data_IF_229236515183
#
_entry.id   IF_229236515183
#
_cell.length_a   1.000
_cell.length_b   1.000
_cell.length_c   1.000
_cell.angle_alpha   90.00
_cell.angle_beta   90.00
_cell.angle_gamma   90.00
#
_symmetry.space_group_name_H-M   'P 1'
#
loop_
_entity.id
_entity.type
_entity.pdbx_description
1 polymer ?
#
# COMPACT_ATOMS: atom_id res chain seq x y z
N UNK A 1 -9.28 0.48 21.82
CA UNK A 1 -8.84 1.50 20.82
C UNK A 1 -9.17 1.45 19.31
N UNK A 2 -9.03 2.34 18.70
CA UNK A 2 -9.59 2.54 17.46
C UNK A 2 -8.96 2.74 16.69
N UNK A 3 -8.50 2.51 15.52
CA UNK A 3 -7.47 3.14 14.03
C UNK A 3 -8.16 3.46 13.01
N UNK A 4 -7.83 4.41 12.43
CA UNK A 4 -8.46 4.85 11.38
C UNK A 4 -7.31 4.74 10.31
N UNK A 5 -7.50 3.89 9.36
CA UNK A 5 -6.76 3.80 7.87
C UNK A 5 -7.56 4.51 6.62
N UNK A 6 -6.06 4.74 6.08
CA UNK A 6 -7.07 5.21 4.67
C UNK A 6 -6.07 3.82 3.44
N UNK A 7 -6.97 3.47 3.24
CA UNK A 7 -6.16 2.30 1.91
C UNK A 7 -6.69 2.44 0.35
N UNK A 8 -5.69 3.55 -0.56
CA UNK A 8 -6.39 3.93 -1.74
C UNK A 8 -7.89 4.43 -2.06
N UNK A 9 -8.31 5.01 -1.11
CA UNK A 9 -9.15 6.27 -1.08
C UNK A 9 -10.49 5.27 -0.54
N UNK A 10 -10.30 4.55 -0.09
CA UNK A 10 -11.12 3.90 1.53
C UNK A 10 -10.83 3.80 2.39
N UNK A 11 -11.49 4.18 3.19
CA UNK A 11 -11.18 4.66 5.16
C UNK A 11 -11.90 3.57 5.46
N UNK A 12 -11.03 2.85 6.68
CA UNK A 12 -11.47 1.55 7.34
C UNK A 12 -10.90 2.12 8.74
N UNK A 13 -11.73 1.80 9.82
CA UNK A 13 -11.76 1.87 10.75
C UNK A 13 -12.02 0.53 11.28
N UNK A 14 -10.56 0.54 12.00
CA UNK A 14 -10.61 -1.21 12.99
C UNK A 14 -10.50 -0.78 14.71
N UNK A 15 -11.44 -1.39 15.08
CA UNK A 15 -11.80 -1.03 16.72
C UNK A 15 -11.43 -2.55 16.98
N UNK A 16 -10.87 -2.29 18.42
CA UNK A 16 -10.61 -3.45 19.33
C UNK A 16 -10.36 -3.62 20.63
N UNK A 17 -11.38 -4.01 21.35
CA UNK A 17 -11.99 -3.77 22.38
C UNK A 17 -11.78 -5.36 23.07
N UNK A 18 -11.86 -5.58 24.23
CA UNK A 18 -11.88 -6.57 25.75
C UNK A 18 -12.63 -6.37 26.63
N UNK A 19 -13.85 -7.38 26.65
CA UNK A 19 -15.27 -7.37 27.08
C UNK A 19 -14.85 -7.87 29.18
N UNK A 20 -15.45 -6.95 29.79
CA UNK A 20 -15.26 -7.79 30.98
C UNK A 20 -15.70 -9.30 30.98
N UNK A 21 -15.09 -9.84 31.68
CA UNK A 21 -15.41 -11.47 32.27
C UNK A 21 -16.54 -11.97 32.51
N UNK A 22 -17.01 -12.92 32.44
CA UNK A 22 -18.14 -13.44 33.09
C UNK A 22 -18.12 -13.15 34.27
N UNK A 23 -19.17 -12.61 35.59
CA UNK A 23 -18.78 -12.73 36.55
C UNK A 23 -18.23 -10.79 36.97
N UNK A 24 -18.28 -10.34 36.33
CA UNK A 24 -17.73 -8.67 36.57
C UNK A 24 -18.96 -8.14 37.09
N UNK A 25 -18.82 -6.99 37.43
CA UNK A 25 -20.11 -6.21 38.19
C UNK A 25 -20.80 -5.71 36.86
N UNK A 26 -21.71 -5.71 36.84
CA UNK A 26 -23.20 -4.85 35.88
C UNK A 26 -22.42 -3.68 35.25
N UNK A 27 -21.88 -2.69 35.94
CA UNK A 27 -21.17 -1.26 36.19
C UNK A 27 -20.16 -1.41 34.86
N UNK A 28 -19.46 -2.09 35.56
CA UNK A 28 -18.08 -1.99 34.49
C UNK A 28 -18.72 -2.62 33.10
N UNK A 29 -19.47 -3.67 32.68
CA UNK A 29 -20.19 -4.17 31.67
C UNK A 29 -20.48 -3.29 30.72
N UNK A 30 -21.55 -2.58 32.00
CA UNK A 30 -22.10 -1.23 31.20
C UNK A 30 -21.58 -0.20 30.46
N UNK A 31 -20.51 0.20 31.03
CA UNK A 31 -19.34 1.10 30.88
C UNK A 31 -18.43 0.81 29.80
N UNK A 32 -17.74 -0.51 29.49
CA UNK A 32 -17.63 -1.07 28.18
C UNK A 32 -18.78 -1.10 27.05
N UNK A 33 -19.82 -1.75 27.08
CA UNK A 33 -20.78 -1.35 26.02
C UNK A 33 -21.09 0.36 25.74
N UNK A 34 -21.32 1.10 26.32
CA UNK A 34 -21.47 2.55 26.36
C UNK A 34 -20.38 2.78 25.57
N UNK A 35 -19.13 2.68 26.05
CA UNK A 35 -17.62 3.49 25.36
C UNK A 35 -17.89 2.76 23.62
N UNK A 36 -18.12 1.36 24.03
CA UNK A 36 -18.24 0.89 22.11
C UNK A 36 -19.11 1.63 21.49
N UNK A 37 -20.62 2.15 22.14
CA UNK A 37 -21.27 2.68 20.96
C UNK A 37 -21.05 4.13 20.44
N UNK A 38 -20.26 5.06 22.22
CA UNK A 38 -19.60 6.09 21.68
C UNK A 38 -18.94 6.11 19.96
N UNK A 39 -17.96 4.84 20.63
CA UNK A 39 -17.15 5.00 19.26
C UNK A 39 -17.62 4.76 17.74
N UNK A 40 -18.86 3.75 17.74
CA UNK A 40 -19.29 3.44 16.16
C UNK A 40 -20.17 4.73 15.69
N UNK A 41 -20.62 5.45 16.99
CA UNK A 41 -21.27 6.49 16.41
C UNK A 41 -20.50 8.06 15.99
N UNK A 42 -19.20 7.79 16.67
CA UNK A 42 -18.30 8.64 16.00
C UNK A 42 -17.84 8.38 14.82
N UNK A 43 -18.30 7.22 13.90
CA UNK A 43 -17.55 6.38 12.80
C UNK A 43 -19.15 6.74 11.56
N UNK A 44 -18.30 7.78 10.78
CA UNK A 44 -19.47 7.81 9.63
C UNK A 44 -20.02 6.64 9.12
N UNK A 45 -21.32 6.32 8.63
CA UNK A 45 -21.88 5.06 8.03
C UNK A 45 -21.33 4.40 6.75
N UNK A 46 -21.14 6.01 6.03
CA UNK A 46 -19.94 5.68 4.54
C UNK A 46 -18.37 4.75 4.59
N UNK A 47 -17.89 5.11 5.85
CA UNK A 47 -16.98 4.10 6.18
C UNK A 47 -17.23 2.89 6.67
N UNK A 48 -15.54 2.50 6.18
CA UNK A 48 -15.85 0.49 6.44
C UNK A 48 -15.40 0.51 8.35
N UNK A 49 -15.89 -0.30 8.79
CA UNK A 49 -15.75 -0.98 10.08
C UNK A 49 -15.29 -2.25 9.98
N UNK A 50 -14.59 -2.43 10.83
CA UNK A 50 -14.25 -4.09 11.99
C UNK A 50 -14.17 -4.35 12.90
N UNK A 51 -14.58 -4.62 13.76
CA UNK A 51 -13.96 -4.81 15.53
C UNK A 51 -13.56 -6.06 15.38
N UNK A 52 -12.65 -6.11 15.96
CA UNK A 52 -11.81 -7.43 16.69
C UNK A 52 -12.07 -7.42 17.76
N UNK A 53 -12.71 -8.43 18.74
CA UNK A 53 -12.48 -8.24 19.89
C UNK A 53 -12.58 -9.31 20.65
N UNK A 54 -11.94 -9.35 21.80
CA UNK A 54 -12.88 -10.59 22.75
C UNK A 54 -13.81 -10.51 23.85
N UNK A 55 -15.48 -10.82 23.54
CA UNK A 55 -16.27 -10.45 24.14
C UNK A 55 -16.70 -11.41 25.70
N UNK A 56 -15.70 -12.38 25.68
CA UNK A 56 -16.02 -12.89 26.84
C UNK A 56 -17.24 -13.81 26.80
N UNK A 57 -18.27 -13.63 26.02
CA UNK A 57 -19.76 -14.47 25.20
C UNK A 57 -19.53 -15.03 24.17
N UNK A 58 -20.76 -16.03 24.10
CA UNK A 58 -21.13 -17.33 23.45
C UNK A 58 -21.92 -17.05 22.80
N UNK A 59 -21.91 -16.60 21.38
CA UNK A 59 -23.24 -15.93 20.23
C UNK A 59 -24.21 -17.19 20.45
N UNK A 60 -23.40 -18.58 20.64
CA UNK A 60 -24.11 -20.03 20.25
C UNK A 60 -24.60 -20.54 18.63
N UNK A 61 -24.85 -21.33 18.64
CA UNK A 61 -25.40 -22.42 17.44
C UNK A 61 -26.36 -22.04 16.53
N UNK A 62 -26.43 -21.82 15.76
CA UNK A 62 -27.53 -21.14 14.53
C UNK A 62 -28.14 -20.16 14.53
N UNK A 63 -29.26 -19.33 14.06
CA UNK A 63 -29.51 -18.40 13.67
C UNK A 63 -30.75 -17.65 13.75
N UNK A 64 -31.55 -19.01 14.52
CA UNK A 64 -33.06 -18.44 14.33
C UNK A 64 -33.74 -17.14 15.41
N UNK A 65 -34.06 -16.29 14.62
CA UNK A 65 -34.33 -15.02 15.18
C UNK A 65 -33.30 -13.95 14.92
N UNK A 66 -32.14 -14.51 14.81
CA UNK A 66 -31.21 -13.07 14.12
C UNK A 66 -30.18 -13.75 12.88
N UNK A 67 -30.90 -14.15 12.53
CA UNK A 67 -30.77 -14.37 10.44
C UNK A 67 -29.91 -13.21 9.78
N UNK A 68 -30.50 -11.44 10.18
CA UNK A 68 -29.93 -10.62 9.59
C UNK A 68 -28.12 -10.33 10.18
N UNK A 69 -28.18 -10.47 11.37
CA UNK A 69 -26.76 -10.29 12.03
C UNK A 69 -25.70 -11.18 12.14
N UNK A 70 -26.33 -12.83 12.00
CA UNK A 70 -25.01 -14.23 12.44
C UNK A 70 -25.62 -15.29 11.62
N UNK A 71 -24.63 -15.42 11.18
CA UNK A 71 -24.76 -16.88 10.12
C UNK A 71 -25.13 -18.51 11.14
N UNK A 72 -25.44 -19.40 10.46
CA UNK A 72 -25.40 -20.63 10.78
C UNK A 72 -24.32 -21.43 12.04
N UNK A 73 -23.37 -21.02 11.59
CA UNK A 73 -22.40 -21.96 12.37
C UNK A 73 -21.35 -21.33 13.36
N UNK A 74 -22.22 -20.73 14.33
CA UNK A 74 -21.45 -20.67 15.10
C UNK A 74 -21.65 -22.14 16.33
N UNK A 75 -20.42 -21.32 17.59
CA UNK A 75 -20.67 -22.72 18.09
C UNK A 75 -20.80 -22.70 19.66
N UNK A 76 -21.56 -23.96 20.19
CA UNK A 76 -22.01 -23.53 21.43
C UNK A 76 -23.11 -23.20 21.75
N UNK A 77 -24.12 -23.54 23.30
CA UNK A 77 -25.31 -22.73 23.14
C UNK A 77 -24.98 -21.42 23.36
N UNK A 78 -26.26 -20.34 23.00
CA UNK A 78 -25.79 -18.83 24.20
C UNK A 78 -25.83 -18.58 25.01
N UNK A 79 -24.74 -18.04 25.39
CA UNK A 79 -25.25 -17.50 27.08
C UNK A 79 -25.71 -15.72 27.45
N UNK A 80 -25.80 -15.01 28.17
CA UNK A 80 -26.50 -13.43 28.65
C UNK A 80 -25.45 -12.55 27.78
N UNK A 81 -23.93 -13.04 28.04
CA UNK A 81 -22.86 -12.22 27.45
C UNK A 81 -22.87 -12.23 25.82
N UNK A 82 -22.91 -13.90 25.43
CA UNK A 82 -23.13 -13.40 23.79
C UNK A 82 -24.17 -13.16 22.88
N UNK A 83 -25.57 -12.93 23.95
CA UNK A 83 -26.73 -12.44 23.70
C UNK A 83 -26.43 -10.92 23.44
N UNK A 84 -25.91 -10.16 24.29
CA UNK A 84 -25.05 -8.98 24.32
C UNK A 84 -24.75 -8.27 22.98
N UNK A 85 -23.92 -9.36 22.75
CA UNK A 85 -22.79 -9.07 21.52
C UNK A 85 -24.11 -9.34 20.60
N UNK A 86 -24.99 -10.20 20.12
CA UNK A 86 -26.31 -10.07 19.02
C UNK A 86 -27.14 -8.95 19.40
N UNK A 87 -27.44 -8.22 20.39
CA UNK A 87 -28.24 -7.17 20.66
C UNK A 87 -27.70 -5.85 20.10
N UNK A 88 -26.21 -6.12 20.31
CA UNK A 88 -25.42 -4.51 20.17
C UNK A 88 -25.00 -5.23 18.18
N UNK A 89 -25.00 -6.34 17.79
CA UNK A 89 -24.73 -6.56 16.43
C UNK A 89 -26.10 -5.99 16.18
N UNK A 90 -27.54 -6.71 16.24
CA UNK A 90 -28.68 -5.67 15.38
C UNK A 90 -28.45 -3.89 15.48
N UNK A 91 -28.28 -3.37 16.94
CA UNK A 91 -28.77 -1.99 16.79
C UNK A 91 -27.48 -1.44 16.36
N UNK A 92 -26.19 -1.67 15.81
CA UNK A 92 -25.11 -1.05 15.23
C UNK A 92 -25.44 -1.84 13.81
N UNK A 93 -26.13 -2.38 12.86
CA UNK A 93 -26.33 -2.91 12.02
C UNK A 93 -25.20 -3.91 11.18
N UNK A 94 -24.51 -4.62 12.39
CA UNK A 94 -23.23 -5.35 11.89
C UNK A 94 -22.98 -6.85 12.11
N UNK A 95 -22.93 -7.62 11.18
CA UNK A 95 -22.67 -9.16 10.98
C UNK A 95 -21.47 -9.64 11.67
N UNK A 96 -22.14 -10.87 12.62
CA UNK A 96 -20.67 -12.00 13.30
C UNK A 96 -20.21 -12.34 12.11
N UNK A 97 -19.14 -12.08 11.92
CA UNK A 97 -18.35 -12.69 10.85
C UNK A 97 -18.05 -14.31 10.87
N UNK A 98 -17.42 -14.69 11.76
CA UNK A 98 -17.43 -15.87 12.72
C UNK A 98 -18.24 -17.07 12.18
N UNK A 99 -19.67 -16.85 12.38
CA UNK A 99 -20.60 -17.48 12.12
C UNK A 99 -21.11 -17.49 10.57
N UNK A 100 -20.73 -16.89 9.79
CA UNK A 100 -20.99 -17.21 8.74
C UNK A 100 -20.68 -17.56 7.65
N UNK A 101 -19.32 -18.47 8.25
CA UNK A 101 -18.34 -19.42 6.88
C UNK A 101 -18.42 -20.84 7.92
N UNK A 102 -19.15 -21.88 7.25
CA UNK A 102 -18.86 -23.30 7.76
C UNK A 102 -17.12 -23.67 7.93
N UNK A 103 -16.93 -24.15 8.89
CA UNK A 103 -15.61 -24.64 9.38
C UNK A 103 -15.78 -25.89 10.45
N UNK A 104 -14.24 -26.15 10.17
CA UNK A 104 -13.70 -27.01 10.98
C UNK A 104 -14.29 -27.02 12.42
N UNK A 105 -14.33 -27.71 13.63
CA UNK A 105 -14.29 -27.17 15.36
C UNK A 105 -13.43 -26.76 15.64
N UNK A 106 -12.01 -27.26 15.45
CA UNK A 106 -10.45 -26.88 15.58
C UNK A 106 -10.21 -25.18 14.80
N UNK A 107 -10.89 -24.67 13.82
CA UNK A 107 -10.96 -23.72 13.24
C UNK A 107 -11.80 -22.44 13.62
N UNK A 108 -13.01 -22.91 14.51
CA UNK A 108 -13.98 -22.11 14.86
C UNK A 108 -13.78 -21.87 16.42
N UNK A 109 -12.90 -22.58 16.97
CA UNK A 109 -12.67 -22.60 18.64
C UNK A 109 -11.19 -21.43 18.99
N UNK A 110 -11.46 -20.47 19.78
CA UNK A 110 -11.02 -19.16 19.63
C UNK A 110 -10.17 -19.57 21.06
N UNK A 111 -10.52 -20.02 22.24
CA UNK A 111 -10.22 -20.25 23.56
C UNK A 111 -9.90 -21.83 23.63
N UNK A 112 -8.77 -22.34 23.89
CA UNK A 112 -8.94 -23.52 24.71
C UNK A 112 -7.67 -23.81 26.04
N UNK A 113 -8.28 -23.80 27.13
CA UNK A 113 -7.71 -23.99 28.77
C UNK A 113 -8.47 -25.30 29.22
N UNK A 114 -7.62 -26.00 29.89
CA UNK A 114 -7.93 -27.17 30.90
C UNK A 114 -9.19 -28.06 30.58
N UNK A 115 -8.88 -28.37 28.65
CA UNK A 115 -9.94 -29.07 28.27
C UNK A 115 -11.29 -28.57 27.78
N UNK A 116 -11.31 -27.36 27.90
CA UNK A 116 -12.34 -26.34 27.57
C UNK A 116 -12.23 -25.87 26.47
N UNK A 117 -12.73 -25.72 25.61
CA UNK A 117 -12.92 -25.14 23.91
C UNK A 117 -14.19 -24.34 23.80
N UNK A 118 -13.62 -22.73 23.74
CA UNK A 118 -14.65 -22.09 23.73
C UNK A 118 -14.53 -21.18 22.39
N UNK A 119 -15.04 -20.25 21.81
CA UNK A 119 -15.30 -19.12 20.84
C UNK A 119 -16.00 -17.84 21.81
N UNK A 120 -14.69 -16.84 22.14
CA UNK A 120 -15.21 -15.76 23.03
C UNK A 120 -14.38 -14.96 21.89
N UNK A 121 -13.49 -14.80 21.11
CA UNK A 121 -12.73 -13.57 20.01
C UNK A 121 -13.71 -13.72 18.92
N UNK A 122 -14.17 -12.58 18.56
CA UNK A 122 -15.51 -12.27 17.15
C UNK A 122 -15.04 -11.37 17.00
N UNK A 123 -14.72 -11.52 15.15
CA UNK A 123 -14.72 -10.11 14.55
C UNK A 123 -16.29 -9.59 13.78
N UNK A 124 -16.55 -8.33 13.61
CA UNK A 124 -17.69 -7.76 13.59
C UNK A 124 -17.48 -6.87 12.17
N UNK A 125 -18.56 -7.14 11.27
CA UNK A 125 -17.96 -6.09 10.58
C UNK A 125 -19.98 -5.38 10.19
N UNK A 126 -19.64 -4.43 9.14
CA UNK A 126 -20.98 -3.76 8.63
C UNK A 126 -21.16 -4.57 8.02
N UNK A 127 -23.10 -4.32 7.91
CA UNK A 127 -23.92 -5.83 6.88
C UNK A 127 -23.77 -5.40 5.44
N UNK A 128 -23.72 -3.89 5.31
CA UNK A 128 -23.50 -3.60 4.00
C UNK A 128 -22.36 -3.87 2.98
N UNK A 129 -20.97 -4.45 4.15
CA UNK A 129 -19.82 -5.14 3.49
C UNK A 129 -19.62 -6.24 3.69
N UNK A 130 -20.02 -7.60 4.50
CA UNK A 130 -20.29 -8.50 4.43
C UNK A 130 -19.84 -9.20 2.94
N UNK A 131 -19.90 -8.58 2.08
CA UNK A 131 -19.67 -9.03 0.53
C UNK A 131 -17.94 -8.55 0.02
N UNK A 132 -17.46 -7.76 1.36
CA UNK A 132 -16.16 -7.80 1.29
C UNK A 132 -15.41 -8.60 1.86
N UNK A 133 -16.14 -9.43 2.30
CA UNK A 133 -15.50 -10.52 3.20
C UNK A 133 -15.23 -11.55 2.75
N UNK A 134 -14.08 -12.44 2.76
CA UNK A 134 -14.10 -13.63 1.51
C UNK A 134 -14.00 -14.89 2.51
N UNK A 135 -12.99 -14.49 3.96
CA UNK A 135 -13.38 -15.67 4.78
C UNK A 135 -12.47 -15.26 5.99
N UNK A 136 -13.13 -16.09 6.96
CA UNK A 136 -12.56 -15.56 8.46
C UNK A 136 -12.46 -17.28 8.87
N UNK A 137 -11.53 -17.38 9.71
CA UNK A 137 -11.13 -18.23 10.13
C UNK A 137 -9.92 -18.27 11.37
N UNK A 138 -9.96 -19.58 12.22
CA UNK A 138 -8.99 -19.55 13.41
C UNK A 138 -7.83 -20.55 12.66
N UNK A 139 -6.34 -20.08 13.41
CA UNK A 139 -4.93 -20.79 12.59
C UNK A 139 -4.85 -21.26 13.72
N UNK A 140 -4.76 -22.82 13.68
CA UNK A 140 -4.28 -23.50 14.73
C UNK A 140 -2.80 -23.70 14.60
N UNK A 141 -1.89 -23.86 15.52
CA UNK A 141 -0.18 -24.21 15.63
C UNK A 141 0.75 -22.96 15.64
N UNK A 142 -0.05 -21.67 15.89
CA UNK A 142 0.93 -20.80 15.81
C UNK A 142 0.78 -20.49 17.21
N UNK A 143 1.64 -20.43 18.21
CA UNK A 143 1.90 -20.09 19.39
C UNK A 143 1.96 -18.43 20.39
N UNK A 144 0.87 -17.38 19.70
CA UNK A 144 0.97 -16.36 20.37
C UNK A 144 0.42 -16.40 21.66
N UNK A 145 -0.49 -17.13 22.20
CA UNK A 145 -0.79 -17.18 23.30
C UNK A 145 -1.27 -18.76 23.56
N UNK A 146 -0.79 -18.89 25.28
CA UNK A 146 -0.77 -20.48 25.39
C UNK A 146 -2.48 -20.83 25.03
N UNK A 147 -3.26 -19.94 25.62
CA UNK A 147 -4.77 -20.17 25.69
C UNK A 147 -6.14 -19.60 24.48
N UNK A 148 -5.51 -18.65 24.02
CA UNK A 148 -6.23 -18.06 22.67
C UNK A 148 -5.18 -18.60 22.10
N UNK A 149 -6.49 -19.06 20.24
CA UNK A 149 -5.81 -18.76 19.08
C UNK A 149 -6.36 -17.60 18.12
N UNK A 150 -5.45 -17.20 17.28
CA UNK A 150 -5.15 -15.93 16.29
C UNK A 150 -6.47 -16.32 15.53
N UNK A 151 -7.61 -15.44 14.99
CA UNK A 151 -8.73 -15.13 14.37
C UNK A 151 -8.21 -14.44 13.20
N UNK A 152 -8.43 -14.87 12.02
CA UNK A 152 -7.71 -13.82 10.43
C UNK A 152 -9.26 -13.93 10.18
N UNK A 153 -9.39 -12.60 9.70
CA UNK A 153 -10.06 -12.53 8.42
C UNK A 153 -9.53 -11.66 7.41
N UNK A 154 -10.24 -12.36 5.96
CA UNK A 154 -9.86 -11.78 4.77
C UNK A 154 -10.68 -11.12 4.40
N UNK A 155 -10.41 -9.46 4.07
CA UNK A 155 -10.96 -8.83 3.39
C UNK A 155 -10.76 -8.33 2.16
N UNK A 156 -11.76 -8.30 1.48
CA UNK A 156 -11.37 -7.58 0.09
C UNK A 156 -12.06 -6.26 -0.60
N UNK A 157 -11.05 -4.97 -0.10
CA UNK A 157 -11.38 -3.49 -0.90
C UNK A 157 -11.19 -3.65 -2.03
N UNK A 158 -12.58 -3.07 -2.28
CA UNK A 158 -12.88 -2.94 -4.11
C UNK A 158 -12.79 -1.20 -3.93
N UNK A 159 -10.92 -0.84 -4.68
CA UNK A 159 -11.40 0.41 -4.89
C UNK A 159 -11.27 0.76 -6.21
N UNK A 160 -12.65 1.33 -6.49
CA UNK A 160 -12.61 2.29 -7.76
C UNK A 160 -11.40 2.98 -7.78
N UNK A 161 -10.55 3.08 -8.54
CA UNK A 161 -9.62 3.59 -9.08
C UNK A 161 -10.60 4.95 -10.14
N UNK A 162 -10.88 6.13 -9.31
CA UNK A 162 -11.01 7.46 -10.06
C UNK A 162 -10.00 7.36 -11.78
N UNK A 163 -10.90 7.14 -12.41
CA UNK A 163 -10.00 6.94 -13.96
C UNK A 163 -9.50 8.84 -13.50
N UNK A 164 -7.92 9.16 -13.57
CA UNK A 164 -7.34 9.67 -13.59
C UNK A 164 -8.02 10.66 -14.70
N UNK A 165 -8.55 12.03 -14.59
CA UNK A 165 -9.25 12.58 -15.42
C UNK A 165 -8.02 12.63 -16.95
N UNK A 166 -8.58 12.02 -18.06
CA UNK A 166 -7.32 12.10 -19.27
C UNK A 166 -6.64 13.26 -19.19
N UNK A 167 -5.58 13.89 -18.90
CA UNK A 167 -4.61 14.82 -18.82
C UNK A 167 -4.48 14.81 -20.28
N UNK A 168 -5.19 16.04 -21.09
CA UNK A 168 -4.83 16.41 -22.50
C UNK A 168 -3.77 16.38 -22.26
N UNK A 169 -2.48 15.70 -22.66
CA UNK A 169 -1.30 15.60 -22.74
C UNK A 169 -1.09 16.45 -24.27
N UNK A 170 -0.93 17.82 -24.27
CA UNK A 170 -0.49 18.55 -25.82
C UNK A 170 0.31 17.77 -26.42
N UNK A 171 -0.54 17.67 -27.63
CA UNK A 171 0.01 17.27 -28.90
C UNK A 171 0.96 18.03 -29.13
N UNK A 172 2.69 17.96 -29.44
CA UNK A 172 4.30 18.30 -29.38
C UNK A 172 4.31 17.85 -31.27
N UNK A 173 5.07 18.91 -31.37
CA UNK A 173 5.28 18.66 -32.71
C UNK A 173 6.85 17.94 -33.00
N UNK A 174 6.90 17.17 -33.95
CA UNK A 174 8.07 15.82 -33.78
C UNK A 174 9.27 16.30 -34.27
N UNK A 175 10.22 17.39 -33.58
CA UNK A 175 10.77 17.96 -33.71
C UNK A 175 12.51 17.25 -33.97
N UNK A 176 12.37 16.13 -33.43
CA UNK A 176 13.74 15.33 -33.44
C UNK A 176 13.84 14.88 -34.90
N UNK A 177 12.38 14.98 -35.71
CA UNK A 177 12.62 14.22 -36.77
C UNK A 177 13.61 15.23 -37.90
N UNK A 178 13.82 16.50 -37.62
CA UNK A 178 14.42 17.26 -38.02
C UNK A 178 16.50 17.23 -38.08
N UNK A 179 16.83 15.81 -37.24
CA UNK A 179 17.71 14.72 -37.31
C UNK A 179 18.01 14.17 -38.73
N UNK A 180 16.94 13.84 -39.56
CA UNK A 180 17.30 13.62 -41.32
C UNK A 180 17.10 14.76 -41.85
N UNK A 181 18.28 14.06 -42.91
CA UNK A 181 18.47 15.00 -43.83
C UNK A 181 17.10 15.46 -44.74
N UNK A 182 17.11 14.14 -45.04
CA UNK A 182 15.16 14.35 -46.00
C UNK A 182 13.88 15.57 -45.94
N UNK A 183 13.90 15.49 -44.20
CA UNK A 183 12.77 16.02 -43.87
C UNK A 183 13.30 17.55 -43.33
N UNK A 184 14.40 17.68 -43.22
CA UNK A 184 14.75 19.21 -43.32
C UNK A 184 14.85 20.02 -44.32
N UNK A 185 15.21 19.05 -45.32
CA UNK A 185 15.16 20.01 -46.48
C UNK A 185 13.79 20.09 -47.13
N UNK A 186 13.03 19.09 -46.71
CA UNK A 186 11.19 19.24 -47.08
C UNK A 186 10.68 20.40 -46.12
N UNK A 187 11.02 20.44 -44.81
CA UNK A 187 10.54 21.65 -44.20
C UNK A 187 11.22 22.69 -44.66
N UNK A 188 12.19 22.75 -44.99
CA UNK A 188 13.06 24.36 -45.09
C UNK A 188 12.45 24.70 -46.56
N UNK A 189 11.93 24.00 -47.56
CA UNK A 189 11.31 23.93 -48.94
C UNK A 189 9.85 25.17 -48.37
N UNK A 190 9.41 24.24 -47.74
CA UNK A 190 7.74 24.30 -47.21
C UNK A 190 7.79 25.64 -46.93
N UNK A 191 8.84 25.94 -45.69
CA UNK A 191 8.98 27.28 -44.83
C UNK A 191 9.19 28.11 -45.64
N UNK A 192 10.15 28.20 -46.72
CA UNK A 192 10.56 29.16 -47.99
C UNK A 192 9.26 29.80 -48.25
N UNK A 193 8.65 28.67 -49.05
CA UNK A 193 6.87 28.56 -49.74
C UNK A 193 6.35 29.72 -49.11
N UNK A 194 6.40 29.20 -47.51
CA UNK A 194 5.06 29.87 -46.95
C UNK A 194 5.61 31.42 -45.80
N UNK A 195 6.53 31.65 -46.27
CA UNK A 195 7.17 33.22 -46.17
C UNK A 195 7.56 33.28 -47.49
N UNK A 196 7.08 33.29 -48.65
CA UNK A 196 6.86 33.87 -49.98
C UNK A 196 8.05 34.18 -50.17
N UNK A 197 9.38 33.08 -50.10
CA UNK A 197 10.41 33.31 -50.60
C UNK A 197 11.17 34.60 -50.36
N UNK A 198 10.48 35.68 -49.03
CA UNK A 198 11.40 36.57 -48.69
C UNK A 198 12.76 36.30 -47.88
N UNK A 199 13.63 37.05 -48.64
CA UNK A 199 14.91 36.61 -47.64
C UNK A 199 14.80 37.25 -46.20
N UNK A 200 14.31 38.14 -46.08
CA UNK A 200 14.24 38.85 -44.56
C UNK A 200 12.84 38.82 -44.18
N UNK A 201 12.85 38.07 -42.61
CA UNK A 201 11.69 37.93 -42.13
C UNK A 201 10.96 39.30 -41.64
N UNK A 202 9.48 38.81 -41.55
CA UNK A 202 8.85 40.35 -41.16
C UNK A 202 9.21 40.55 -39.07
N UNK A 203 9.04 41.73 -39.30
CA UNK A 203 9.41 42.08 -37.42
C UNK A 203 8.82 41.63 -37.05
N UNK A 204 7.11 41.00 -37.33
CA UNK A 204 6.63 40.58 -36.16
C UNK A 204 6.77 39.05 -36.19
N UNK A 205 7.73 38.82 -34.67
CA UNK A 205 7.67 37.33 -34.10
C UNK A 205 6.47 36.24 -34.40
N UNK A 206 5.79 37.43 -34.01
CA UNK A 206 4.13 36.24 -33.12
C UNK A 206 3.79 35.34 -34.71
N UNK A 207 3.65 35.99 -35.32
CA UNK A 207 3.36 35.42 -37.18
C UNK A 207 4.06 34.69 -37.45
N UNK A 208 5.73 35.09 -37.56
CA UNK A 208 6.82 34.55 -38.25
C UNK A 208 6.60 32.76 -36.65
N UNK A 209 6.73 33.03 -36.27
CA UNK A 209 6.47 31.33 -34.85
C UNK A 209 4.98 30.77 -35.05
N UNK A 210 4.55 31.49 -35.36
CA UNK A 210 2.82 30.50 -36.20
C UNK A 210 2.72 29.87 -37.20
N UNK A 211 4.05 30.62 -38.13
CA UNK A 211 3.96 29.38 -39.78
C UNK A 211 5.05 28.75 -39.18
N UNK A 212 6.25 28.65 -38.51
CA UNK A 212 6.81 27.89 -37.92
C UNK A 212 6.76 26.67 -37.85
N UNK A 213 5.64 27.01 -36.87
CA UNK A 213 4.84 26.13 -35.56
C UNK A 213 3.68 25.09 -36.34
N UNK A 214 3.12 26.02 -37.55
CA UNK A 214 2.24 24.97 -38.38
C UNK A 214 2.98 24.59 -39.43
N UNK A 215 4.07 25.18 -39.98
CA UNK A 215 4.54 24.04 -41.32
C UNK A 215 5.31 22.82 -40.55
N UNK A 216 6.05 22.88 -39.07
CA UNK A 216 6.53 22.13 -38.40
C UNK A 216 5.61 21.38 -38.25
N UNK A 217 4.30 21.55 -37.66
CA UNK A 217 3.00 20.29 -37.41
C UNK A 217 2.38 19.59 -38.85
N UNK A 218 2.84 20.48 -40.08
CA UNK A 218 2.15 19.96 -41.32
C UNK A 218 3.38 18.37 -42.10
N UNK A 219 5.07 18.93 -41.76
CA UNK A 219 5.97 18.14 -42.49
C UNK A 219 6.31 16.82 -41.44
N UNK A 220 6.89 17.72 -39.98
CA UNK A 220 7.00 16.92 -39.47
C UNK A 220 6.13 15.88 -38.66
N UNK A 221 4.73 16.06 -38.36
CA UNK A 221 3.62 15.71 -37.64
C UNK A 221 3.64 16.17 -36.54
N UNK A 222 2.47 16.15 -35.73
CA UNK A 222 2.36 15.78 -34.60
C UNK A 222 2.62 14.37 -33.69
N UNK A 223 2.66 14.63 -32.21
CA UNK A 223 2.68 13.04 -31.62
C UNK A 223 1.13 12.82 -30.76
N UNK A 224 1.25 11.59 -31.02
CA UNK A 224 -0.06 11.34 -30.81
C UNK A 224 -0.89 11.59 -29.42
N UNK A 225 0.22 12.26 -28.34
CA UNK A 225 -0.24 12.50 -27.17
C UNK A 225 0.52 11.10 -26.32
N UNK A 226 0.19 10.35 -26.80
CA UNK A 226 0.53 9.03 -25.70
C UNK A 226 1.94 8.77 -26.21
N UNK A 227 2.72 9.35 -24.35
CA UNK A 227 4.09 8.57 -24.19
C UNK A 227 3.60 6.71 -25.15
N UNK A 228 4.26 6.42 -25.92
CA UNK A 228 4.40 4.53 -26.41
C UNK A 228 4.90 4.07 -24.50
N UNK A 229 3.95 3.98 -23.77
CA UNK A 229 5.09 3.30 -22.95
C UNK A 229 6.33 2.60 -23.88
N UNK A 230 6.96 3.34 -23.74
CA UNK A 230 8.41 2.27 -23.62
C UNK A 230 7.88 1.56 -22.81
N UNK A 231 7.67 0.00 -23.84
CA UNK A 231 7.55 -1.09 -22.95
C UNK A 231 9.13 -1.65 -22.16
N UNK A 232 9.28 -1.53 -20.78
CA UNK A 232 10.08 -1.81 -19.88
C UNK A 232 11.17 -2.44 -20.23
N UNK A 233 12.00 -2.07 -21.91
CA UNK A 233 12.40 -3.04 -22.04
C UNK A 233 13.68 -2.45 -22.95
N UNK A 234 14.57 -1.59 -21.85
CA UNK A 234 15.88 -1.01 -22.28
C UNK A 234 16.69 -2.37 -22.82
N UNK A 235 16.39 -4.24 -22.15
CA UNK A 235 16.93 -5.21 -22.37
C UNK A 235 16.20 -5.73 -24.50
N UNK A 236 15.36 -4.98 -24.99
CA UNK A 236 14.80 -5.64 -26.05
C UNK A 236 15.64 -5.63 -27.25
N UNK A 237 15.84 -6.96 -27.79
CA UNK A 237 16.28 -7.25 -29.06
C UNK A 237 15.58 -7.44 -30.31
N UNK A 238 16.03 -7.39 -31.79
CA UNK A 238 15.28 -7.68 -32.49
C UNK A 238 14.85 -9.56 -32.40
N UNK A 239 16.34 -9.77 -31.84
CA UNK A 239 16.68 -11.59 -31.90
C UNK A 239 15.04 -12.33 -30.83
N UNK A 240 14.71 -11.30 -30.03
CA UNK A 240 14.21 -11.82 -29.35
C UNK A 240 12.92 -11.24 -30.16
N UNK A 241 12.46 -10.20 -30.34
CA UNK A 241 11.29 -9.91 -31.30
C UNK A 241 11.05 -11.46 -32.37
N UNK A 242 11.93 -11.68 -33.02
CA UNK A 242 11.72 -12.93 -34.35
C UNK A 242 11.46 -14.10 -32.93
N UNK A 243 12.34 -14.34 -32.17
CA UNK A 243 12.00 -16.06 -31.53
C UNK A 243 10.68 -15.80 -30.89
N UNK A 244 9.82 -14.34 -30.35
CA UNK A 244 8.66 -14.87 -29.50
C UNK A 244 7.29 -14.58 -31.00
N UNK A 245 7.98 -13.90 -32.25
CA UNK A 245 6.87 -14.34 -32.87
C UNK A 245 7.12 -15.70 -33.86
N UNK A 246 8.18 -16.35 -33.45
CA UNK A 246 8.56 -17.99 -34.10
C UNK A 246 7.56 -18.20 -33.15
N UNK A 247 8.01 -18.13 -32.08
CA UNK A 247 6.87 -18.86 -30.49
C UNK A 247 5.05 -18.69 -30.98
N UNK A 248 4.71 -17.41 -31.36
CA UNK A 248 3.90 -17.20 -31.42
C UNK A 248 2.98 -17.93 -32.93
N UNK A 249 3.20 -18.14 -34.18
CA UNK A 249 3.32 -19.04 -35.08
C UNK A 249 3.14 -20.39 -34.91
N UNK A 250 4.20 -21.02 -34.06
CA UNK A 250 3.89 -22.46 -33.48
C UNK A 250 2.49 -22.82 -32.62
N UNK A 251 2.68 -21.58 -31.59
CA UNK A 251 1.06 -21.93 -30.70
C UNK A 251 -0.06 -21.41 -31.85
N UNK A 252 -0.03 -20.68 -32.92
CA UNK A 252 -1.31 -20.61 -33.80
C UNK A 252 -1.49 -22.44 -34.69
N UNK A 253 0.19 -22.91 -35.35
CA UNK A 253 -0.10 -23.94 -35.40
C UNK A 253 -0.64 -25.02 -35.06
N UNK A 254 0.18 -24.88 -33.30
CA UNK A 254 -0.88 -26.21 -32.37
C UNK A 254 -2.21 -26.13 -32.22
N UNK A 255 -2.50 -24.55 -31.84
CA UNK A 255 -4.13 -24.62 -32.02
C UNK A 255 -4.80 -24.78 -32.70
N UNK A 256 -4.70 -24.68 -34.02
CA UNK A 256 -5.44 -25.69 -34.89
C UNK A 256 -5.25 -27.22 -35.46
N UNK A 257 -4.09 -27.71 -35.22
CA UNK A 257 -4.34 -29.01 -35.56
C UNK A 257 -3.88 -29.92 -34.70
N UNK A 258 -3.93 -29.86 -33.22
CA UNK A 258 -3.46 -30.63 -32.02
C UNK A 258 -2.72 -31.13 -32.01
N UNK A 259 -2.07 -31.62 -32.66
CA UNK A 259 -1.39 -32.90 -32.67
C UNK A 259 0.21 -32.37 -31.72
N UNK A 260 0.35 -33.69 -31.61
CA UNK A 260 1.76 -33.93 -30.26
C UNK A 260 2.82 -33.32 -30.69
N UNK A 261 3.41 -33.52 -32.22
CA UNK A 261 4.31 -33.20 -32.77
C UNK A 261 4.18 -31.55 -32.57
N UNK A 262 3.52 -30.54 -33.24
CA UNK A 262 3.01 -29.20 -33.02
C UNK A 262 3.00 -28.84 -31.30
N UNK A 263 2.77 -29.66 -30.72
CA UNK A 263 3.08 -29.54 -29.29
C UNK A 263 4.54 -29.22 -28.67
N UNK A 264 5.28 -30.32 -29.17
CA UNK A 264 6.58 -30.35 -28.95
C UNK A 264 7.38 -29.50 -29.42
N UNK A 265 7.24 -28.81 -30.89
CA UNK A 265 7.58 -27.88 -31.55
C UNK A 265 7.20 -26.63 -30.86
N UNK A 266 6.52 -26.37 -30.07
CA UNK A 266 5.90 -24.62 -29.42
C UNK A 266 6.82 -24.97 -28.37
N UNK A 267 6.82 -26.37 -27.79
CA UNK A 267 7.58 -26.15 -26.38
C UNK A 267 9.00 -25.72 -26.76
N UNK A 268 9.57 -26.21 -27.31
CA UNK A 268 10.85 -26.04 -27.62
C UNK A 268 11.38 -24.30 -27.88
N UNK A 269 10.13 -23.94 -28.83
CA UNK A 269 10.46 -22.71 -29.01
C UNK A 269 10.38 -21.66 -28.06
N UNK A 270 9.83 -22.14 -26.79
CA UNK A 270 9.28 -21.60 -25.88
C UNK A 270 10.23 -21.48 -25.22
N UNK A 271 11.23 -22.93 -24.79
CA UNK A 271 12.50 -22.83 -23.94
C UNK A 271 13.49 -21.76 -24.78
N UNK A 272 13.29 -22.16 -26.02
CA UNK A 272 14.59 -21.06 -27.08
C UNK A 272 13.88 -19.83 -26.57
N UNK A 273 12.79 -18.84 -26.21
CA UNK A 273 12.53 -17.63 -26.11
C UNK A 273 12.94 -17.49 -24.66
N UNK A 274 12.98 -18.60 -23.74
CA UNK A 274 13.17 -18.28 -22.24
C UNK A 274 14.46 -17.75 -22.55
N UNK A 275 15.53 -18.77 -22.96
CA UNK A 275 16.90 -18.62 -23.08
C UNK A 275 17.49 -17.28 -23.98
N UNK A 276 16.43 -17.14 -24.82
CA UNK A 276 17.23 -15.56 -25.57
C UNK A 276 16.73 -14.42 -24.59
N UNK A 277 15.87 -14.06 -24.28
CA UNK A 277 15.45 -13.02 -23.22
C UNK A 277 15.98 -13.16 -22.29
N UNK A 278 16.81 -14.47 -21.27
CA UNK A 278 17.83 -14.41 -20.47
C UNK A 278 19.24 -13.45 -20.84
N UNK A 279 19.32 -14.18 -22.19
CA UNK A 279 20.89 -13.51 -22.78
C UNK A 279 20.65 -12.31 -22.82
N UNK A 280 19.43 -11.96 -23.33
CA UNK A 280 19.36 -10.33 -23.91
C UNK A 280 19.21 -8.93 -22.33
N UNK A 281 18.42 -10.08 -21.77
CA UNK A 281 18.79 -9.32 -20.64
C UNK A 281 20.42 -8.81 -19.66
N UNK A 282 20.89 -10.43 -19.67
CA UNK A 282 22.33 -10.03 -18.97
C UNK A 282 23.35 -9.59 -20.08
N UNK A 283 23.29 -9.51 -20.99
CA UNK A 283 23.83 -8.68 -22.18
C UNK A 283 23.06 -7.01 -21.94
N UNK A 284 22.24 -6.54 -21.53
CA UNK A 284 22.22 -5.77 -21.61
C UNK A 284 22.50 -5.16 -19.99
N UNK A 285 22.33 -5.93 -19.41
CA UNK A 285 23.08 -5.58 -17.65
C UNK A 285 24.32 -5.81 -17.59
N UNK A 286 25.01 -6.55 -18.28
CA UNK A 286 26.23 -5.90 -18.80
C UNK A 286 26.67 -4.70 -19.33
N UNK A 287 26.02 -4.20 -20.33
CA UNK A 287 26.19 -2.90 -20.91
C UNK A 287 25.86 -1.62 -19.98
N UNK A 288 24.96 -1.77 -19.01
CA UNK A 288 24.62 -1.12 -18.38
C UNK A 288 25.73 -1.16 -17.16
N UNK A 289 26.04 -2.18 -16.29
CA UNK A 289 27.02 -2.04 -15.56
C UNK A 289 28.68 -1.43 -16.16
N UNK A 290 29.00 -1.33 -17.32
CA UNK A 290 30.30 -0.54 -17.81
C UNK A 290 29.42 0.29 -18.39
N UNK A 291 28.40 0.94 -18.24
CA UNK A 291 28.09 2.35 -18.42
C UNK A 291 27.78 3.13 -16.76
N UNK A 292 27.65 1.98 -15.65
CA UNK A 292 27.75 2.64 -14.45
C UNK A 292 29.16 3.40 -14.06
N UNK A 293 30.25 2.51 -15.16
CA UNK A 293 31.63 2.97 -14.54
C UNK A 293 32.18 4.47 -14.75
N UNK A 294 31.24 5.17 -15.97
CA UNK A 294 31.12 6.34 -16.60
C UNK A 294 30.53 7.29 -15.83
N UNK A 295 31.10 8.74 -15.83
CA UNK A 295 30.27 9.97 -14.76
C UNK A 295 28.85 10.67 -15.44
N UNK A 296 28.11 9.68 -16.57
CA UNK A 296 26.92 9.68 -16.85
C UNK A 296 26.04 8.80 -16.48
N UNK A 297 26.67 7.57 -16.10
CA UNK A 297 25.83 6.65 -15.49
C UNK A 297 25.36 6.47 -13.98
N UNK A 298 25.65 7.76 -13.63
CA UNK A 298 25.43 8.12 -11.79
C UNK A 298 23.84 8.29 -11.59
N UNK A 299 23.45 8.64 -12.16
CA UNK A 299 21.95 9.39 -13.03
C UNK A 299 21.05 7.79 -13.30
N UNK A 300 21.64 6.71 -13.64
CA UNK A 300 20.62 5.52 -14.23
C UNK A 300 21.17 5.07 -13.28
N UNK A 301 21.99 4.84 -11.94
CA UNK A 301 22.20 4.13 -10.76
C UNK A 301 20.97 4.74 -9.61
N UNK A 302 20.83 5.86 -10.14
CA UNK A 302 19.81 6.62 -8.86
C UNK A 302 18.24 6.64 -9.71
N UNK A 303 18.16 6.35 -10.82
CA UNK A 303 17.07 5.01 -11.16
C UNK A 303 16.53 4.12 -11.42
N UNK A 304 17.49 3.60 -10.73
CA UNK A 304 17.29 2.20 -10.58
C UNK A 304 17.00 1.73 -9.08
N UNK A 305 17.95 2.73 -8.18
CA UNK A 305 17.72 2.81 -6.82
C UNK A 305 15.82 3.13 -6.35
N UNK A 306 15.63 4.06 -6.91
CA UNK A 306 14.29 4.52 -6.82
C UNK A 306 13.25 4.01 -7.45
N UNK A 307 13.77 2.94 -8.48
CA UNK A 307 12.18 2.05 -8.86
C UNK A 307 12.20 0.85 -7.97
N UNK A 308 13.66 0.26 -7.53
CA UNK A 308 13.62 -0.74 -6.30
C UNK A 308 12.80 -0.33 -5.37
N UNK A 309 13.10 0.99 -4.70
CA UNK A 309 12.36 1.60 -3.36
C UNK A 309 11.05 1.91 -3.78
N UNK A 310 10.57 1.76 -5.21
CA UNK A 310 9.42 1.63 -5.40
C UNK A 310 8.28 0.62 -5.25
N UNK A 311 8.71 -0.58 -5.62
CA UNK A 311 8.69 -1.42 -6.31
C UNK A 311 8.55 -2.38 -4.75
N UNK A 312 9.37 -1.56 -4.19
CA UNK A 312 9.37 -2.60 -2.24
C UNK A 312 8.69 -1.57 -1.25
N UNK A 313 8.19 -0.98 -1.77
CA UNK A 313 7.07 -0.18 -0.64
C UNK A 313 5.63 -1.06 -1.08
N UNK A 314 5.29 -1.83 0.22
CA UNK A 314 4.07 -2.02 -0.07
C UNK A 314 3.05 -1.28 0.53
N UNK A 315 2.82 0.07 0.39
CA UNK A 315 2.16 1.54 1.18
C UNK A 315 3.00 2.51 0.06
N UNK A 316 2.19 2.87 -0.82
CA UNK A 316 2.76 3.79 -2.07
C UNK A 316 3.10 5.39 -1.31
N UNK A 317 2.11 5.49 -0.49
CA UNK A 317 2.02 7.18 -0.13
C UNK A 317 0.97 6.77 0.99
N UNK A 318 1.44 7.03 2.45
CA UNK A 318 0.44 7.57 3.67
C UNK A 318 0.27 9.47 3.27
N UNK A 319 -0.88 9.26 2.94
CA UNK A 319 -1.32 10.79 2.56
C UNK A 319 -1.99 11.08 3.45
N UNK A 320 -1.98 10.99 4.16
CA UNK A 320 -3.57 10.71 5.77
C UNK A 320 -2.60 11.86 6.89
N UNK A 321 -3.33 12.47 7.56
CA UNK A 321 -3.04 13.48 8.16
C UNK A 321 -4.48 13.81 9.30
N UNK A 322 -4.65 13.65 10.66
CA UNK A 322 -5.50 14.25 11.13
C UNK A 322 -5.55 15.79 11.07
N UNK A 323 -7.06 16.11 11.17
CA UNK A 323 -7.19 17.84 11.62
C UNK A 323 -7.32 18.10 12.82
N UNK A 324 -7.77 18.79 13.75
CA UNK A 324 -8.17 19.36 15.36
C UNK A 324 -8.70 18.50 15.64
N UNK A 325 -9.88 18.24 15.20
CA UNK A 325 -10.78 17.14 15.60
C UNK A 325 -10.88 15.66 15.64
N UNK A 326 -9.41 16.01 15.36
CA UNK A 326 -9.17 13.98 14.91
C UNK A 326 -9.70 13.31 14.03
N UNK A 327 -10.56 14.09 12.62
CA UNK A 327 -10.85 13.58 12.10
C UNK A 327 -9.93 13.45 10.36
N UNK A 328 -9.37 12.25 9.69
CA UNK A 328 -8.55 11.90 9.08
C UNK A 328 -9.00 13.06 7.78
N UNK A 329 -7.85 13.51 6.91
CA UNK A 329 -7.87 14.31 5.71
C UNK A 329 -6.86 13.46 5.01
N UNK A 330 -7.57 12.96 3.63
CA UNK A 330 -7.53 12.17 3.04
C UNK A 330 -7.08 12.88 1.37
N UNK A 331 -7.85 13.93 1.25
CA UNK A 331 -7.50 14.71 0.09
C UNK A 331 -5.89 16.11 0.12
N UNK A 332 -5.37 15.72 -0.92
CA UNK A 332 -4.09 16.49 -1.23
C UNK A 332 -4.60 18.22 -0.90
N UNK A 333 -5.66 18.87 -1.25
CA UNK A 333 -5.57 19.95 -0.89
C UNK A 333 -6.26 20.58 0.57
N UNK A 334 -6.76 19.31 1.56
CA UNK A 334 -7.05 19.17 2.49
C UNK A 334 -5.84 19.01 3.39
N UNK A 335 -4.92 18.36 3.16
CA UNK A 335 -3.76 18.13 3.52
C UNK A 335 -2.61 19.20 3.79
N UNK A 336 -2.75 19.34 2.09
CA UNK A 336 -1.86 20.82 2.45
C UNK A 336 -2.00 22.18 2.95
N UNK A 337 -3.55 22.19 3.86
CA UNK A 337 -4.08 23.06 3.94
C UNK A 337 -3.94 22.87 5.73
N UNK A 338 -3.99 21.62 6.03
CA UNK A 338 -3.74 21.24 7.42
C UNK A 338 -2.36 21.38 7.73
N UNK A 339 -1.41 20.79 6.49
CA UNK A 339 -0.04 21.62 6.67
C UNK A 339 0.14 23.32 6.94
N UNK A 340 -0.88 23.75 6.04
CA UNK A 340 0.16 25.68 6.36
C UNK A 340 -0.78 25.89 7.61
N UNK A 341 -2.09 25.49 8.07
CA UNK A 341 -2.22 26.14 9.53
C UNK A 341 -1.69 25.08 10.22
N UNK A 342 -0.79 24.06 10.21
CA UNK A 342 0.32 23.65 12.04
C UNK A 342 1.21 24.49 11.56
N UNK A 343 2.01 25.25 10.91
CA UNK A 343 3.16 25.66 10.86
C UNK A 343 2.51 27.47 10.68
N UNK A 344 1.64 27.71 10.08
CA UNK A 344 1.11 28.96 10.72
C UNK A 344 1.42 29.13 12.10
N UNK A 345 0.57 28.05 13.13
CA UNK A 345 0.68 27.85 14.39
C UNK A 345 1.83 27.91 15.06
N UNK A 346 2.29 26.72 14.25
CA UNK A 346 3.71 26.43 15.05
C UNK A 346 4.88 27.49 15.09
N UNK A 347 4.81 28.38 14.06
CA UNK A 347 5.61 29.92 13.65
C UNK A 347 5.14 30.88 14.09
N UNK A 348 3.99 30.91 14.81
CA UNK A 348 3.34 31.87 15.47
C UNK A 348 2.93 32.15 16.66
N UNK A 349 3.21 30.74 17.43
CA UNK A 349 3.22 30.54 18.86
C UNK A 349 4.27 31.17 19.42
N UNK A 350 4.63 32.31 19.96
CA UNK A 350 5.39 32.34 21.14
C UNK A 350 5.75 31.37 22.18
N UNK A 351 5.99 30.42 21.57
CA UNK A 351 7.24 29.05 22.70
C UNK A 351 7.15 29.64 24.22
N UNK A 352 7.09 29.79 25.35
CA UNK A 352 7.77 30.33 26.07
C UNK A 352 8.99 29.45 26.20
N UNK A 353 10.09 29.60 25.91
CA UNK A 353 11.30 29.09 26.08
C UNK A 353 11.63 29.05 27.62
N UNK A 354 11.64 27.67 27.69
CA UNK A 354 11.97 27.61 29.22
C UNK A 354 13.08 28.46 29.56
N UNK A 355 12.52 29.22 30.77
CA UNK A 355 13.20 29.95 31.47
C UNK A 355 14.43 29.41 31.73
N UNK A 356 15.68 29.52 31.33
CA UNK A 356 16.68 28.52 32.67
C UNK A 356 16.38 29.34 34.29
N UNK A 357 16.62 28.15 34.70
CA UNK A 357 16.09 28.60 35.88
C UNK A 357 17.69 29.31 36.59
N UNK A 358 17.80 30.78 36.31
CA UNK A 358 19.03 31.51 36.97
C UNK A 358 18.84 31.45 38.68
N UNK A 359 19.35 30.21 38.88
CA UNK A 359 19.49 30.03 40.11
C UNK A 359 19.36 28.51 41.03
N UNK A 360 20.41 28.30 40.34
CA UNK A 360 20.62 26.87 41.29
C UNK A 360 21.61 26.60 41.85
N UNK A 361 21.30 26.50 43.28
CA UNK A 361 22.15 26.47 44.48
C UNK A 361 23.05 25.40 44.04
N UNK A 362 24.07 26.33 44.01
CA UNK A 362 25.70 25.11 43.80
C UNK A 362 25.53 24.53 45.10
N UNK A 363 25.23 22.64 44.60
CA UNK A 363 25.66 21.73 45.63
C UNK A 363 27.39 21.34 45.61
N UNK A 364 28.11 21.80 46.59
CA UNK A 364 29.61 21.58 46.60
C UNK A 364 29.79 20.12 47.86
N UNK A 365 28.90 19.17 46.72
CA UNK A 365 29.43 17.95 47.61
C UNK A 365 30.69 17.63 47.21
N UNK A 366 31.49 17.60 48.51
CA UNK A 366 33.08 16.90 48.54
C UNK A 366 32.79 15.62 47.77
N UNK A 367 33.62 15.18 46.65
CA UNK A 367 33.40 14.27 46.40
C UNK A 367 34.50 13.58 46.73
N UNK A 368 34.80 12.19 47.17
CA UNK A 368 35.25 11.26 47.94
C UNK A 368 36.18 11.17 47.19
N UNK A 369 37.37 10.90 47.65
CA UNK A 369 38.39 10.73 46.80
C UNK A 369 38.86 9.01 46.78
N UNK A 370 38.41 8.47 45.35
CA UNK A 370 38.70 7.29 44.84
C UNK A 370 40.03 6.55 45.19
N UNK A 371 40.10 5.71 46.24
CA UNK A 371 40.86 4.91 46.67
C UNK A 371 41.71 3.98 45.68
N UNK A 372 42.48 3.85 45.17
CA UNK A 372 43.58 2.89 44.15
C UNK A 372 42.72 1.52 44.42
N UNK A 373 42.44 0.93 45.59
CA UNK A 373 41.80 -0.12 45.97
C UNK A 373 40.67 -0.77 45.11
N UNK A 374 39.73 0.40 44.82
CA UNK A 374 38.76 0.20 44.00
C UNK A 374 38.83 0.63 42.31
N UNK A 375 40.17 1.18 41.84
CA UNK A 375 40.43 1.01 39.95
C UNK A 375 41.07 -0.50 40.52
N UNK A 376 41.56 -0.78 41.53
CA UNK A 376 42.32 -2.65 41.28
C UNK A 376 40.63 -3.52 41.23
N UNK A 377 40.01 -3.49 42.05
CA UNK A 377 39.01 -4.33 42.06
C UNK A 377 37.93 -3.88 40.44
N UNK A 378 37.97 -3.00 40.25
CA UNK A 378 37.10 -3.01 39.15
C UNK A 378 38.24 -3.66 37.61
N UNK A 379 39.15 -3.32 37.47
CA UNK A 379 40.45 -4.21 36.72
C UNK A 379 40.54 -6.05 36.74
N UNK A 380 40.26 -6.20 38.00
CA UNK A 380 40.29 -8.12 38.53
C UNK A 380 38.77 -8.26 37.55
N UNK A 381 37.61 -7.37 37.78
CA UNK A 381 36.51 -7.91 37.34
C UNK A 381 36.44 -7.92 35.99
N UNK A 382 37.33 -7.05 34.70
CA UNK A 382 37.59 -7.52 33.67
C UNK A 382 37.92 -8.18 32.57
N UNK A 383 39.45 -8.73 33.72
CA UNK A 383 39.73 -9.83 33.20
C UNK A 383 39.16 -11.24 33.20
N UNK A 384 38.30 -11.30 34.16
CA UNK A 384 37.46 -12.71 34.30
C UNK A 384 36.46 -13.33 32.83
N UNK A 385 35.80 -11.88 32.14
CA UNK A 385 35.35 -12.45 31.33
C UNK A 385 35.75 -12.34 29.93
N UNK A 386 37.17 -13.42 29.88
CA UNK A 386 37.84 -13.08 28.64
C UNK A 386 38.10 -14.70 28.15
N UNK A 387 37.47 -15.32 28.83
CA UNK A 387 38.00 -17.27 28.94
C UNK A 387 36.70 -18.02 28.62
N UNK A 388 35.94 -17.96 27.69
CA UNK A 388 35.45 -18.75 26.83
C UNK A 388 35.12 -18.47 25.30
N UNK A 389 36.65 -19.51 24.76
CA UNK A 389 36.10 -19.36 22.71
C UNK A 389 36.12 -20.85 22.79
#
# INVERSE_FOLDING_TARGET
MSLKLEIEGVMLNVVSGYAPQVGCELEEKERFWSELDEVMESIPTGERVVIGADFNGHVGEGNTGDEEVMGKFGVKERNLEGQMVVDFAKRMDMGVVNTYFQKREEHSVTYKSGGRRTQVDYILCRRGNLKEISDCKVVVGECVARQHRMVVCRMTLMVCKTKRSKIEIEKKTKWWKLKKEECCEEFRQKLRQALGGQVVLPDDWETTAEVIRETGRKVLGVSSGRRKEDKETWWWNEEVQDSIQRKRLAKKKWDMDRTEENRQEYKELQRRVKTEVAKAKQKAYDELYTRLDTREGEKDLYRLARQRDRDGKDVQQVRVIKDRDGRVLTSEESVQRRWKEYFEELMNEENEREKRVEGVNSVEQKVDKIYERWSQKALKRIKVRKSWS
#
